data_IF_718610685762
#
_entry.id   IF_718610685762
#
_cell.length_a   1.000
_cell.length_b   1.000
_cell.length_c   1.000
_cell.angle_alpha   90.00
_cell.angle_beta   90.00
_cell.angle_gamma   90.00
#
_symmetry.space_group_name_H-M   'P 1'
#
loop_
_entity.id
_entity.type
_entity.pdbx_description
1 polymer ?
#
# COMPACT_ATOMS: atom_id res chain seq x y z
N UNK A 1 -52.38 -35.36 55.10
CA UNK A 1 -50.75 -36.21 55.32
C UNK A 1 -50.31 -35.86 53.49
N UNK A 2 -49.53 -35.18 53.24
CA UNK A 2 -49.38 -34.77 51.88
C UNK A 2 -48.58 -35.52 51.23
N UNK A 3 -48.27 -35.80 50.07
CA UNK A 3 -47.12 -36.12 48.93
C UNK A 3 -47.65 -35.73 47.63
N UNK A 4 -46.68 -34.83 47.37
CA UNK A 4 -45.98 -34.60 46.65
C UNK A 4 -46.36 -33.87 44.91
N UNK A 5 -47.31 -33.36 44.69
CA UNK A 5 -46.88 -32.80 43.06
C UNK A 5 -45.22 -32.36 42.78
N UNK A 6 -44.92 -33.01 41.41
CA UNK A 6 -43.74 -32.98 40.52
C UNK A 6 -43.74 -31.76 40.04
N UNK A 7 -43.33 -30.76 40.03
CA UNK A 7 -43.01 -29.61 39.00
C UNK A 7 -42.04 -30.10 38.32
N UNK A 8 -42.24 -30.01 36.65
CA UNK A 8 -40.89 -30.51 36.13
C UNK A 8 -40.50 -29.39 35.72
N UNK A 9 -39.55 -28.35 36.02
CA UNK A 9 -38.89 -27.50 35.67
C UNK A 9 -38.44 -27.71 34.32
N UNK A 10 -38.61 -27.09 33.88
CA UNK A 10 -37.95 -26.92 32.13
C UNK A 10 -36.67 -25.54 32.27
N UNK A 11 -35.69 -26.03 32.27
CA UNK A 11 -34.59 -25.40 32.26
C UNK A 11 -33.92 -25.30 30.69
N UNK A 12 -35.05 -24.29 30.10
CA UNK A 12 -33.94 -23.80 28.81
C UNK A 12 -33.30 -23.10 28.87
N UNK A 13 -32.00 -24.14 28.40
CA UNK A 13 -30.86 -22.84 27.55
C UNK A 13 -31.36 -21.93 26.48
N UNK A 14 -31.23 -21.16 27.23
CA UNK A 14 -31.18 -19.83 26.60
C UNK A 14 -29.46 -19.50 25.51
N UNK A 15 -29.50 -20.45 24.37
CA UNK A 15 -27.92 -20.15 23.73
C UNK A 15 -28.49 -18.72 23.57
N UNK A 16 -27.15 -17.84 24.29
CA UNK A 16 -27.15 -16.44 23.49
C UNK A 16 -26.52 -16.96 22.51
N UNK A 17 -26.58 -16.15 21.17
CA UNK A 17 -25.87 -15.98 20.20
C UNK A 17 -25.51 -14.82 20.22
N UNK A 18 -24.45 -14.83 20.86
CA UNK A 18 -23.20 -13.30 21.04
C UNK A 18 -22.68 -13.61 19.85
N UNK A 19 -23.47 -12.34 19.17
CA UNK A 19 -23.15 -11.74 17.53
C UNK A 19 -22.07 -10.89 18.22
N UNK A 20 -20.45 -11.40 18.34
CA UNK A 20 -19.52 -10.56 17.93
C UNK A 20 -19.71 -9.71 17.37
N UNK A 21 -19.97 -8.46 17.57
CA UNK A 21 -19.89 -7.27 16.30
C UNK A 21 -18.14 -7.02 16.11
N UNK A 22 -17.68 -7.63 15.74
CA UNK A 22 -16.27 -6.93 15.58
C UNK A 22 -15.98 -5.94 15.01
N UNK A 23 -15.89 -5.01 15.57
CA UNK A 23 -15.72 -3.44 15.48
C UNK A 23 -14.14 -3.20 15.15
N UNK A 24 -14.14 -3.22 14.17
CA UNK A 24 -12.65 -3.33 13.61
C UNK A 24 -12.43 -2.90 12.33
N UNK A 25 -12.84 -1.85 11.76
CA UNK A 25 -12.28 -0.82 10.71
C UNK A 25 -12.67 0.50 10.98
N UNK A 26 -11.65 1.44 10.47
CA UNK A 26 -11.82 2.98 10.57
C UNK A 26 -11.57 3.21 8.99
N UNK A 27 -12.85 4.25 8.21
CA UNK A 27 -12.91 5.12 7.36
C UNK A 27 -12.25 6.05 8.06
N UNK A 28 -11.00 6.56 7.88
CA UNK A 28 -10.37 8.11 8.30
C UNK A 28 -10.23 8.57 7.17
N UNK A 29 -10.37 10.22 6.76
CA UNK A 29 -10.49 11.06 5.35
C UNK A 29 -9.72 12.12 6.41
N UNK A 30 -8.77 12.34 5.34
CA UNK A 30 -8.83 14.32 5.34
C UNK A 30 -8.08 15.00 6.28
N UNK A 31 -7.26 14.29 7.74
CA UNK A 31 -6.71 15.41 9.00
C UNK A 31 -5.19 14.63 8.94
N UNK A 32 -3.93 15.12 8.25
CA UNK A 32 -3.17 14.32 8.56
C UNK A 32 -2.47 14.68 10.11
N UNK A 33 -2.61 15.74 10.70
CA UNK A 33 -2.43 16.20 11.90
C UNK A 33 -3.30 14.63 12.66
N UNK A 34 -4.25 14.21 12.57
CA UNK A 34 -5.30 13.48 13.30
C UNK A 34 -4.62 11.76 13.22
N UNK A 35 -4.26 11.60 11.96
CA UNK A 35 -3.91 9.98 11.45
C UNK A 35 -2.12 9.75 11.17
N UNK A 36 -1.36 11.04 11.21
CA UNK A 36 -0.22 10.45 10.90
C UNK A 36 0.60 11.72 11.67
N UNK A 37 1.74 11.33 11.88
CA UNK A 37 3.14 12.10 12.61
C UNK A 37 4.33 12.02 11.84
N UNK A 38 4.66 13.02 12.01
CA UNK A 38 6.29 12.99 11.05
C UNK A 38 7.28 12.36 12.21
N UNK A 39 8.08 11.23 11.15
CA UNK A 39 9.01 10.72 11.60
C UNK A 39 10.30 10.66 11.23
N UNK A 40 10.83 11.98 10.26
CA UNK A 40 11.82 12.69 9.85
C UNK A 40 11.85 13.86 9.44
N UNK A 41 12.87 15.09 10.05
CA UNK A 41 12.97 16.04 9.85
C UNK A 41 11.84 17.10 9.64
N UNK A 42 11.24 17.42 10.80
CA UNK A 42 9.48 18.07 10.84
C UNK A 42 9.86 19.94 10.54
N UNK A 43 10.56 20.50 9.98
CA UNK A 43 11.34 21.31 9.61
C UNK A 43 10.74 21.29 7.73
N UNK A 44 10.90 19.82 7.44
CA UNK A 44 11.01 19.46 5.61
C UNK A 44 9.21 18.97 5.67
N UNK A 45 8.37 18.91 6.55
CA UNK A 45 7.26 18.13 6.72
C UNK A 45 6.15 19.52 6.64
N UNK A 46 5.40 20.08 5.38
CA UNK A 46 4.73 20.86 6.09
C UNK A 46 3.24 20.41 5.67
N UNK A 47 2.38 21.15 6.53
CA UNK A 47 0.80 20.60 6.61
C UNK A 47 -0.17 22.11 6.67
N UNK A 48 -1.16 21.71 5.63
CA UNK A 48 -2.24 23.19 5.68
C UNK A 48 -2.53 23.22 7.48
N UNK A 49 -3.16 24.35 7.78
CA UNK A 49 -4.06 24.43 8.74
C UNK A 49 -5.31 23.63 9.13
N UNK A 50 -5.85 23.42 7.95
CA UNK A 50 -6.76 22.72 7.93
C UNK A 50 -6.60 20.86 8.15
N UNK A 51 -5.51 20.70 7.61
CA UNK A 51 -4.79 19.59 7.86
C UNK A 51 -5.19 19.07 6.64
N UNK A 52 -5.58 19.17 5.82
CA UNK A 52 -5.74 18.10 4.63
C UNK A 52 -4.97 18.56 3.69
N UNK A 53 -3.94 18.76 3.27
CA UNK A 53 -2.69 18.69 2.34
C UNK A 53 -1.57 18.93 3.24
N UNK A 54 -0.52 17.80 2.96
CA UNK A 54 0.61 17.78 3.52
C UNK A 54 2.10 17.89 2.17
N UNK A 55 2.83 18.25 2.25
CA UNK A 55 3.79 17.96 1.34
C UNK A 55 5.46 17.65 2.22
N UNK A 56 6.24 16.94 1.56
CA UNK A 56 7.60 16.66 1.60
C UNK A 56 8.70 17.37 1.11
N UNK A 57 9.33 18.07 1.49
CA UNK A 57 10.65 18.58 1.02
C UNK A 57 11.98 17.75 0.84
N UNK A 58 12.82 17.70 -0.07
CA UNK A 58 14.28 17.27 -0.05
C UNK A 58 14.92 18.53 -0.33
N UNK A 59 16.15 18.75 0.57
CA UNK A 59 17.14 19.54 -0.49
C UNK A 59 18.26 19.26 0.44
N UNK A 60 19.62 19.98 0.04
CA UNK A 60 20.90 19.40 0.53
C UNK A 60 21.01 18.99 1.75
N UNK A 61 19.79 19.61 3.00
CA UNK A 61 20.29 19.60 4.16
C UNK A 61 19.18 17.94 4.96
N UNK A 62 18.37 17.68 4.37
CA UNK A 62 17.50 16.26 4.66
C UNK A 62 16.56 16.20 3.60
N UNK A 63 16.21 14.90 3.45
CA UNK A 63 15.11 14.59 3.19
C UNK A 63 13.75 14.81 4.07
N UNK A 64 12.78 14.21 4.06
CA UNK A 64 11.76 14.02 5.34
C UNK A 64 10.66 12.98 4.99
N UNK A 65 9.88 12.61 5.73
CA UNK A 65 9.16 11.40 6.12
C UNK A 65 7.56 11.51 6.93
N UNK A 66 6.50 11.11 6.75
CA UNK A 66 5.50 10.64 7.70
C UNK A 66 5.06 9.34 8.10
N UNK A 67 4.63 8.95 9.05
CA UNK A 67 3.61 7.39 9.18
C UNK A 67 2.48 7.63 10.12
N UNK A 68 1.68 6.62 9.51
CA UNK A 68 0.35 6.78 10.42
C UNK A 68 0.25 6.21 11.74
N UNK A 69 -0.58 7.16 12.35
CA UNK A 69 -0.32 6.71 14.28
C UNK A 69 -0.74 5.18 14.34
N UNK A 70 -1.46 4.52 13.63
CA UNK A 70 -2.06 3.13 13.76
C UNK A 70 -1.47 1.94 12.43
N UNK A 71 -1.36 1.03 13.59
CA UNK A 71 -0.78 -0.03 11.82
C UNK A 71 -2.26 -0.82 12.09
N UNK A 72 -2.23 -1.26 10.10
CA UNK A 72 -3.61 -2.12 9.55
C UNK A 72 -2.87 -3.18 9.52
N UNK A 73 -4.04 -4.07 9.57
CA UNK A 73 -3.85 -5.88 8.95
C UNK A 73 -5.36 -5.70 7.95
N UNK A 74 -4.72 -5.71 6.38
CA UNK A 74 -5.53 -5.59 5.57
C UNK A 74 -6.66 -4.31 5.42
N UNK A 75 -7.05 -3.88 4.02
CA UNK A 75 -7.80 -2.61 3.88
C UNK A 75 -7.53 -2.31 2.51
N UNK A 76 -7.91 -0.98 2.65
CA UNK A 76 -8.05 -0.22 1.14
C UNK A 76 -7.12 1.44 1.93
N UNK A 77 -6.20 1.42 1.10
CA UNK A 77 -5.80 2.63 1.36
C UNK A 77 -5.66 4.01 0.66
N UNK A 78 -5.89 5.13 0.22
CA UNK A 78 -6.12 5.89 -1.04
C UNK A 78 -5.13 6.97 -0.95
N UNK A 79 -4.02 7.72 -2.04
CA UNK A 79 -3.71 8.60 -1.10
C UNK A 79 -3.50 9.61 -2.72
N UNK A 80 -3.86 10.86 -2.50
CA UNK A 80 -3.72 12.03 -3.52
C UNK A 80 -2.63 12.30 -3.19
N UNK A 81 -1.77 12.28 -4.12
CA UNK A 81 -0.25 12.44 -4.39
C UNK A 81 -0.26 13.29 -5.75
N UNK A 82 0.48 14.48 -5.52
CA UNK A 82 1.31 15.20 -6.91
C UNK A 82 2.93 14.91 -6.71
N UNK A 83 3.73 14.96 -8.33
CA UNK A 83 5.34 14.40 -7.52
C UNK A 83 5.56 15.93 -7.88
N UNK A 84 6.99 15.81 -7.53
CA UNK A 84 8.19 17.01 -8.03
C UNK A 84 8.12 16.91 -9.55
N UNK A 85 7.72 18.35 -9.32
CA UNK A 85 7.84 19.03 -11.28
C UNK A 85 9.07 19.63 -11.52
N UNK A 86 9.62 19.45 -13.14
CA UNK A 86 11.07 20.09 -13.24
C UNK A 86 11.92 18.83 -13.14
N UNK A 87 13.27 19.02 -13.28
CA UNK A 87 14.31 18.19 -12.79
C UNK A 87 13.77 17.30 -11.55
N UNK A 88 13.55 16.35 -11.55
CA UNK A 88 13.60 15.55 -10.18
C UNK A 88 14.35 14.16 -10.55
N UNK A 89 15.47 14.45 -11.38
CA UNK A 89 16.48 13.39 -11.10
C UNK A 89 17.01 12.68 -9.85
N UNK A 90 17.21 11.48 -9.33
CA UNK A 90 17.85 11.25 -8.44
C UNK A 90 17.09 11.20 -7.31
N UNK A 91 15.63 11.74 -7.24
CA UNK A 91 14.41 11.52 -5.98
C UNK A 91 13.78 10.53 -5.91
N UNK A 92 13.57 10.24 -5.19
CA UNK A 92 12.97 8.96 -4.28
C UNK A 92 11.73 9.52 -3.48
N UNK A 93 10.55 9.54 -4.06
CA UNK A 93 8.81 9.40 -3.47
C UNK A 93 8.80 8.04 -2.89
N UNK A 94 8.51 7.50 -1.85
CA UNK A 94 8.21 6.23 -1.48
C UNK A 94 6.64 6.87 -0.51
N UNK A 95 5.76 5.95 -1.13
CA UNK A 95 4.68 5.88 -0.56
C UNK A 95 3.95 3.83 -0.21
N UNK A 96 3.72 3.58 0.99
CA UNK A 96 4.42 2.01 1.18
C UNK A 96 3.90 1.93 2.83
N UNK A 97 3.70 0.48 2.46
CA UNK A 97 3.15 0.50 4.27
C UNK A 97 4.37 -0.74 4.45
N UNK A 98 4.39 -1.13 5.92
CA UNK A 98 5.86 -1.23 6.80
C UNK A 98 5.49 -1.73 7.69
N UNK A 99 5.92 -3.16 8.20
CA UNK A 99 5.89 -3.83 9.44
C UNK A 99 6.65 -3.06 10.38
N UNK A 100 8.36 -2.75 9.70
CA UNK A 100 9.12 -2.46 10.86
C UNK A 100 9.85 -3.86 11.38
N UNK A 101 9.62 -5.02 11.15
CA UNK A 101 10.33 -5.89 11.97
C UNK A 101 11.46 -6.41 11.20
N UNK A 102 12.46 -7.06 11.75
CA UNK A 102 13.80 -7.33 10.89
C UNK A 102 13.00 -8.35 9.70
N UNK A 103 12.10 -9.36 10.17
CA UNK A 103 11.61 -10.07 8.41
C UNK A 103 10.36 -9.62 8.01
N UNK A 104 10.06 -8.09 7.56
CA UNK A 104 8.93 -7.00 7.59
C UNK A 104 8.13 -7.72 6.28
N UNK A 105 6.73 -7.65 6.07
CA UNK A 105 6.14 -7.43 5.40
C UNK A 105 6.08 -5.99 5.10
N UNK A 106 6.50 -5.33 3.39
CA UNK A 106 6.09 -4.38 3.14
C UNK A 106 5.69 -4.31 1.40
N UNK A 107 4.79 -3.38 1.66
CA UNK A 107 4.34 -2.90 0.18
C UNK A 107 4.73 -1.66 -0.39
N UNK A 108 5.17 -1.11 -1.56
CA UNK A 108 5.56 -0.27 -1.89
C UNK A 108 4.98 0.32 -3.25
N UNK A 109 4.77 1.83 -2.78
CA UNK A 109 5.08 2.40 -4.81
C UNK A 109 6.07 3.76 -4.21
N UNK A 110 6.68 3.50 -5.21
CA UNK A 110 7.96 3.87 -5.67
C UNK A 110 8.29 5.32 -6.96
N UNK A 111 7.83 6.45 -6.33
CA UNK A 111 8.25 7.51 -8.28
C UNK A 111 9.47 7.85 -7.94
N UNK A 112 10.44 7.32 -8.93
CA UNK A 112 11.55 7.80 -9.18
C UNK A 112 11.60 8.64 -10.39
N UNK A 113 12.28 9.83 -9.76
CA UNK A 113 12.57 11.28 -10.72
C UNK A 113 13.07 10.79 -11.80
N UNK A 114 13.56 12.23 -12.46
CA UNK A 114 14.40 12.15 -14.17
C UNK A 114 14.61 13.49 -14.18
N UNK A 115 15.11 13.34 -15.18
CA UNK A 115 15.69 14.84 -16.04
C UNK A 115 14.29 15.28 -16.37
N UNK A 116 14.69 16.36 -16.77
CA UNK A 116 13.38 17.73 -17.06
C UNK A 116 12.89 17.36 -18.38
N UNK A 117 11.63 17.14 -18.45
CA UNK A 117 11.02 16.18 -19.88
C UNK A 117 10.68 15.10 -19.90
N UNK A 118 11.65 14.10 -19.21
CA UNK A 118 11.53 13.02 -19.15
C UNK A 118 10.47 12.18 -18.06
N UNK A 119 9.75 10.87 -18.54
CA UNK A 119 8.62 10.40 -17.70
C UNK A 119 9.26 9.93 -16.46
N UNK A 120 8.12 10.27 -14.95
CA UNK A 120 8.39 9.54 -14.01
C UNK A 120 8.40 7.94 -14.69
N UNK A 121 8.90 6.89 -13.34
CA UNK A 121 9.13 5.96 -13.25
C UNK A 121 7.96 5.51 -12.18
N UNK A 122 6.99 4.91 -12.00
CA UNK A 122 6.55 3.86 -10.87
C UNK A 122 7.37 2.74 -10.82
N UNK A 123 7.85 2.43 -9.71
CA UNK A 123 7.97 1.08 -9.47
C UNK A 123 7.39 1.29 -8.23
N UNK A 124 6.89 -0.42 -8.20
CA UNK A 124 6.16 -1.14 -7.14
C UNK A 124 6.82 -2.08 -7.10
N UNK A 125 6.83 -2.76 -5.16
CA UNK A 125 7.60 -3.94 -4.80
C UNK A 125 7.23 -4.36 -3.34
N UNK A 126 6.97 -5.72 -2.99
CA UNK A 126 6.80 -6.80 -1.89
C UNK A 126 7.63 -7.14 -1.89
N UNK A 127 7.37 -6.77 -0.29
CA UNK A 127 8.64 -7.97 0.58
C UNK A 127 7.77 -8.62 1.34
N UNK A 128 7.79 -9.91 1.69
CA UNK A 128 7.31 -10.80 2.50
C UNK A 128 7.88 -11.62 2.93
N UNK A 129 7.76 -11.86 4.04
CA UNK A 129 8.20 -12.68 5.53
C UNK A 129 9.85 -12.29 5.54
N UNK A 130 10.37 -11.23 4.90
CA UNK A 130 11.76 -10.35 5.25
C UNK A 130 12.42 -10.92 3.46
N UNK A 131 11.71 -11.36 2.57
CA UNK A 131 12.37 -11.63 1.40
C UNK A 131 11.96 -10.63 0.21
N UNK A 132 12.40 -9.73 0.03
CA UNK A 132 12.28 -8.66 -1.63
C UNK A 132 12.71 -9.07 -3.31
N UNK A 133 12.97 -8.52 -3.55
CA UNK A 133 13.62 -9.03 -5.38
C UNK A 133 12.09 -8.82 -6.16
N UNK A 134 10.93 -8.27 -6.06
CA UNK A 134 10.11 -8.18 -7.14
C UNK A 134 9.00 -6.77 -7.48
N UNK A 135 10.19 -6.38 -7.48
CA UNK A 135 10.17 -4.65 -8.33
C UNK A 135 9.20 -5.12 -9.87
N UNK A 136 8.74 -4.01 -10.22
CA UNK A 136 7.44 -4.06 -11.28
C UNK A 136 8.01 -2.23 -11.70
N UNK A 137 8.33 -2.14 -12.82
CA UNK A 137 8.53 -0.90 -13.00
C UNK A 137 7.19 -0.15 -14.29
N UNK A 138 6.55 0.76 -14.18
CA UNK A 138 5.91 1.31 -15.62
C UNK A 138 5.91 2.88 -15.71
N UNK A 139 5.59 3.02 -16.53
CA UNK A 139 5.27 4.59 -17.10
C UNK A 139 3.82 4.93 -16.90
N UNK A 140 3.84 5.72 -16.67
CA UNK A 140 1.95 6.85 -16.24
C UNK A 140 1.41 7.13 -17.98
N UNK A 141 0.36 7.23 -17.97
CA UNK A 141 -0.54 7.87 -19.03
C UNK A 141 -0.70 8.69 -19.23
N UNK A 142 -0.01 9.73 -17.79
CA UNK A 142 -0.45 10.99 -17.84
C UNK A 142 0.81 11.95 -16.97
N UNK A 143 0.73 13.12 -17.15
CA UNK A 143 2.15 13.48 -16.15
C UNK A 143 1.83 13.64 -14.99
N UNK A 144 2.60 13.10 -13.81
CA UNK A 144 2.28 12.92 -12.37
C UNK A 144 2.49 14.40 -11.23
N UNK A 145 3.28 15.10 -12.64
CA UNK A 145 3.63 16.61 -11.81
C UNK A 145 2.57 17.46 -11.77
N UNK A 146 1.79 17.47 -12.67
CA UNK A 146 0.92 18.60 -13.10
C UNK A 146 -0.65 18.71 -12.34
N UNK A 147 -0.82 17.58 -11.80
CA UNK A 147 -2.12 17.02 -10.68
C UNK A 147 -2.31 16.24 -9.96
N UNK A 148 -2.97 15.93 -9.17
CA UNK A 148 -3.19 15.22 -8.13
C UNK A 148 -3.91 14.24 -8.58
N UNK A 149 -2.97 13.10 -8.84
CA UNK A 149 -3.80 11.31 -8.79
C UNK A 149 -3.70 10.12 -8.01
N UNK A 150 -4.86 9.59 -7.69
CA UNK A 150 -4.85 9.02 -6.48
C UNK A 150 -4.25 7.68 -6.80
N UNK A 151 -3.26 7.17 -5.85
CA UNK A 151 -2.38 5.75 -5.59
C UNK A 151 -3.23 5.53 -4.52
N UNK A 152 -3.05 4.40 -4.93
CA UNK A 152 -4.31 2.92 -4.38
C UNK A 152 -3.68 1.73 -3.82
N UNK A 153 -3.18 1.07 -2.50
CA UNK A 153 -3.16 -0.16 -2.01
C UNK A 153 -4.40 -0.73 -1.71
N UNK A 154 -4.89 -1.89 -2.41
CA UNK A 154 -5.80 -2.71 -1.96
C UNK A 154 -5.04 -4.00 -1.58
N UNK A 155 -5.18 -4.50 0.14
CA UNK A 155 -4.66 -5.49 0.63
C UNK A 155 -5.41 -6.31 1.71
N UNK A 156 -6.11 -7.35 0.80
CA UNK A 156 -7.02 -8.14 1.64
C UNK A 156 -6.01 -9.62 1.84
N UNK A 157 -7.21 -10.50 2.25
CA UNK A 157 -6.91 -11.96 2.51
C UNK A 157 -6.18 -13.15 1.42
N UNK A 158 -6.64 -12.46 -0.38
CA UNK A 158 -6.51 -12.87 -1.41
C UNK A 158 -5.42 -12.66 -2.39
N UNK A 159 -5.43 -11.13 -1.92
CA UNK A 159 -4.64 -10.31 -3.27
C UNK A 159 -3.73 -9.05 -2.31
N UNK A 160 -2.97 -8.64 -3.32
CA UNK A 160 -2.47 -6.91 -2.80
C UNK A 160 -2.63 -5.97 -4.50
N UNK A 161 -3.49 -5.41 -4.59
CA UNK A 161 -3.78 -4.81 -6.25
C UNK A 161 -2.81 -3.14 -6.22
N UNK A 162 -2.15 -2.72 -6.70
CA UNK A 162 -1.82 -1.31 -6.91
C UNK A 162 -2.56 -1.05 -7.62
N UNK A 163 -3.31 0.50 -7.38
CA UNK A 163 -4.05 1.16 -8.37
C UNK A 163 -3.60 2.70 -8.31
N UNK A 164 -3.78 3.15 -9.78
CA UNK A 164 -3.34 4.46 -10.51
C UNK A 164 -4.74 4.81 -11.10
N UNK A 165 -5.14 5.58 -10.10
CA UNK A 165 -7.02 6.60 -10.42
C UNK A 165 -7.76 5.67 -10.96
N UNK A 166 -8.05 4.60 -9.54
CA UNK A 166 -8.83 3.47 -10.46
C UNK A 166 -8.58 2.15 -11.32
N UNK A 167 -7.13 2.47 -12.12
CA UNK A 167 -6.89 1.50 -12.79
C UNK A 167 -5.52 0.57 -12.21
N UNK A 168 -6.32 -1.28 -12.14
CA UNK A 168 -4.89 -1.58 -11.49
C UNK A 168 -3.66 -1.66 -12.46
N UNK A 169 -2.71 -1.49 -11.92
CA UNK A 169 -1.28 -1.64 -12.27
C UNK A 169 -0.39 -2.79 -11.91
N UNK A 170 -0.91 -3.51 -10.91
CA UNK A 170 0.03 -4.89 -10.58
C UNK A 170 -1.00 -5.46 -9.35
N UNK A 171 -1.22 -6.75 -9.73
CA UNK A 171 -1.56 -7.52 -8.77
C UNK A 171 -0.97 -8.72 -8.09
N UNK A 172 -0.75 -9.05 -6.84
CA UNK A 172 0.26 -10.12 -6.30
C UNK A 172 -0.67 -10.88 -5.83
N UNK A 173 -1.02 -11.88 -5.83
CA UNK A 173 -2.07 -13.45 -5.01
C UNK A 173 -1.23 -13.76 -4.29
N UNK A 174 -2.09 -13.91 -3.00
CA UNK A 174 -1.96 -15.28 -1.95
C UNK A 174 -2.09 -16.24 -2.43
N UNK A 175 -0.45 -16.66 -2.84
CA UNK A 175 -0.50 -18.18 -3.02
C UNK A 175 0.37 -19.04 -1.98
N UNK A 176 0.46 -18.72 -1.14
CA UNK A 176 0.76 -19.46 0.64
C UNK A 176 0.27 -20.76 0.44
N UNK A 177 -1.25 -20.95 -0.11
CA UNK A 177 -1.04 -22.58 -0.31
C UNK A 177 -0.64 -23.28 -1.04
N UNK A 178 0.48 -22.79 -2.04
CA UNK A 178 1.50 -23.20 -2.71
C UNK A 178 2.97 -22.51 -2.00
N UNK A 179 3.31 -22.34 -1.34
CA UNK A 179 4.80 -22.21 -0.91
C UNK A 179 5.26 -20.58 -1.09
N UNK A 180 4.01 -19.94 -1.65
CA UNK A 180 4.50 -18.19 -2.06
C UNK A 180 4.14 -17.38 -0.91
N UNK A 181 5.03 -16.89 -0.42
CA UNK A 181 5.12 -15.95 0.87
C UNK A 181 3.92 -14.75 -0.04
N UNK A 182 3.75 -14.14 1.48
CA UNK A 182 2.03 -13.25 1.40
C UNK A 182 2.16 -12.69 2.67
N UNK A 183 2.02 -11.27 2.72
CA UNK A 183 1.67 -10.51 4.14
C UNK A 183 0.41 -10.46 4.54
N UNK A 184 0.62 -11.90 6.02
CA UNK A 184 -0.46 -12.12 6.17
C UNK A 184 -1.30 -11.86 7.69
N UNK A 185 0.13 -11.37 8.55
CA UNK A 185 0.18 -11.46 9.79
C UNK A 185 0.74 -10.01 10.13
N UNK A 186 1.52 -9.53 9.77
CA UNK A 186 2.40 -8.55 10.31
C UNK A 186 1.38 -7.24 9.95
N UNK A 187 0.94 -6.94 11.00
CA UNK A 187 0.04 -5.52 10.60
C UNK A 187 1.24 -4.03 10.35
N UNK A 188 1.08 -3.27 9.58
CA UNK A 188 1.91 -2.73 8.89
C UNK A 188 1.33 -1.13 8.97
N UNK A 189 2.54 -0.41 9.24
CA UNK A 189 2.23 1.39 9.57
C UNK A 189 2.00 1.82 7.97
N UNK A 190 0.97 2.94 7.47
CA UNK A 190 1.30 3.58 5.98
C UNK A 190 2.54 4.70 6.30
N UNK A 191 3.22 4.41 5.55
CA UNK A 191 4.48 6.05 5.36
C UNK A 191 4.50 6.46 3.90
N UNK A 192 5.12 7.83 3.93
CA UNK A 192 5.54 8.42 2.82
C UNK A 192 6.74 9.09 2.93
N UNK A 193 7.88 9.22 2.02
CA UNK A 193 9.24 9.26 2.44
C UNK A 193 9.70 10.53 1.09
N UNK A 194 10.34 11.03 1.00
CA UNK A 194 11.28 11.81 -0.04
C UNK A 194 12.60 11.70 0.63
N UNK A 195 13.59 11.17 -0.25
CA UNK A 195 14.90 11.49 -0.03
C UNK A 195 15.52 10.81 -1.23
N UNK A 196 16.98 11.10 -1.33
CA UNK A 196 18.32 10.98 -2.50
C UNK A 196 18.38 9.54 -2.62
N UNK A 197 17.87 9.39 -4.03
CA UNK A 197 18.21 7.86 -4.16
C UNK A 197 19.19 7.82 -5.69
N UNK A 198 20.02 8.94 -5.45
CA UNK A 198 20.94 8.52 -7.19
C UNK A 198 22.05 7.99 -7.31
N UNK A 199 22.18 6.58 -6.12
CA UNK A 199 22.83 5.73 -6.65
C UNK A 199 22.46 4.66 -7.38
N UNK A 200 20.57 4.78 -7.59
CA UNK A 200 19.97 3.82 -8.60
C UNK A 200 18.81 4.71 -9.78
N UNK A 201 18.25 5.73 -8.59
CA UNK A 201 16.80 5.77 -8.90
C UNK A 201 16.75 6.04 -10.44
N UNK A 202 17.40 7.33 -11.05
CA UNK A 202 17.36 7.58 -12.67
C UNK A 202 18.56 6.82 -13.02
N UNK A 203 17.64 6.25 -14.26
CA UNK A 203 18.67 5.44 -15.31
C UNK A 203 19.65 4.75 -14.86
N UNK A 204 19.36 3.81 -13.58
CA UNK A 204 20.38 3.12 -13.10
C UNK A 204 21.35 3.66 -12.02
N UNK A 205 20.80 5.21 -11.69
CA UNK A 205 22.03 5.95 -11.05
C UNK A 205 23.17 6.30 -11.78
N UNK A 206 22.66 6.48 -13.19
CA UNK A 206 23.54 7.57 -14.17
C UNK A 206 23.17 8.87 -14.41
N UNK A 207 21.93 9.42 -13.57
CA UNK A 207 21.84 10.63 -13.79
C UNK A 207 21.45 11.05 -12.02
N UNK A 208 22.23 12.12 -11.71
CA UNK A 208 22.12 12.28 -9.88
C UNK A 208 21.88 13.58 -9.87
N UNK A 209 21.40 13.76 -9.01
CA UNK A 209 20.55 14.56 -8.17
C UNK A 209 21.12 16.13 -8.57
N UNK A 210 20.52 16.97 -9.23
CA UNK A 210 21.05 18.63 -9.16
C UNK A 210 20.30 19.03 -8.24
N UNK A 211 21.12 19.22 -6.89
CA UNK A 211 20.98 20.43 -6.44
C UNK A 211 20.71 21.97 -5.68
N UNK A 212 21.03 22.68 -7.07
CA UNK A 212 21.00 23.87 -7.77
C UNK A 212 19.04 23.86 -8.18
N UNK A 213 18.62 22.72 -8.32
CA UNK A 213 16.92 22.43 -8.23
C UNK A 213 16.51 22.85 -7.19
N UNK A 214 16.65 22.55 -6.01
CA UNK A 214 16.47 22.33 -4.71
C UNK A 214 15.10 23.41 -4.50
N UNK A 215 14.36 23.57 -3.46
CA UNK A 215 13.75 22.22 -3.15
C UNK A 215 13.04 21.45 -3.97
N UNK A 216 12.97 20.06 -3.60
CA UNK A 216 12.05 18.86 -4.11
C UNK A 216 10.99 18.93 -3.67
N UNK A 217 9.82 19.11 -3.85
CA UNK A 217 8.62 19.07 -3.30
C UNK A 217 7.73 17.94 -4.21
N UNK A 218 6.83 17.02 -2.90
CA UNK A 218 6.12 16.47 -3.38
C UNK A 218 5.05 16.74 -2.21
N UNK A 219 3.98 16.47 -3.10
CA UNK A 219 2.29 16.80 -2.40
C UNK A 219 1.48 15.44 -2.21
N UNK A 220 0.48 16.20 -0.50
CA UNK A 220 -0.29 14.65 -0.22
C UNK A 220 -1.64 15.38 -0.19
N UNK A 221 -3.08 15.10 -0.47
CA UNK A 221 -4.25 15.19 0.09
C UNK A 221 -5.31 13.93 -0.10
N UNK A 222 -6.34 14.11 0.64
CA UNK A 222 -7.50 13.58 0.46
C UNK A 222 -7.55 12.16 0.45
N UNK A 223 -6.61 11.99 1.47
CA UNK A 223 -6.24 10.24 1.93
C UNK A 223 -7.32 9.68 1.98
N UNK A 224 -7.95 8.56 2.02
CA UNK A 224 -9.07 7.39 2.65
C UNK A 224 -8.00 6.28 3.53
N UNK A 225 -8.58 6.35 4.77
CA UNK A 225 -7.69 4.76 5.04
C UNK A 225 -8.85 4.21 5.56
N UNK A 226 -9.41 3.17 4.85
CA UNK A 226 -10.45 2.13 5.09
C UNK A 226 -10.30 0.35 5.19
N UNK A 227 -9.56 0.50 6.70
CA UNK A 227 -9.06 -0.21 6.88
C UNK A 227 -8.71 -0.91 8.79
N UNK A 228 -8.46 -2.15 8.55
CA UNK A 228 -8.77 -2.69 9.76
C UNK A 228 -7.50 -2.33 10.68
N UNK A 229 -7.60 -1.63 11.92
CA UNK A 229 -7.15 -1.08 12.95
C UNK A 229 -6.75 -2.33 13.78
N UNK A 230 -4.78 -2.76 13.91
CA UNK A 230 -4.34 -3.72 14.78
C UNK A 230 -4.96 -4.01 15.88
N UNK A 231 -5.60 -4.26 16.41
CA UNK A 231 -5.65 -4.23 17.83
C UNK A 231 -5.33 -5.79 18.67
N UNK A 232 -4.25 -6.31 18.27
CA UNK A 232 -3.67 -7.80 18.98
C UNK A 232 -4.11 -8.97 18.13
N UNK A 233 -5.39 -8.86 17.88
CA UNK A 233 -5.92 -10.13 17.51
C UNK A 233 -6.67 -10.30 15.78
N UNK A 234 -5.62 -10.92 14.87
CA UNK A 234 -5.56 -10.83 13.66
C UNK A 234 -7.46 -11.57 12.92
N UNK A 235 -8.29 -12.17 14.01
CA UNK A 235 -9.59 -12.68 13.50
C UNK A 235 -10.35 -11.26 13.10
N UNK A 236 -10.14 -10.49 13.87
CA UNK A 236 -11.26 -9.25 13.79
C UNK A 236 -10.67 -8.57 12.54
N UNK A 237 -9.74 -8.72 11.64
CA UNK A 237 -9.14 -8.09 10.32
C UNK A 237 -9.42 -9.12 9.06
N UNK A 238 -9.66 -10.27 9.22
CA UNK A 238 -10.00 -11.34 8.54
C UNK A 238 -11.41 -11.70 8.32
N UNK A 239 -12.38 -11.47 9.55
CA UNK A 239 -13.96 -11.65 9.15
C UNK A 239 -13.95 -11.14 7.95
N UNK A 240 -15.13 -12.27 7.27
CA UNK A 240 -15.96 -11.41 6.20
C UNK A 240 -16.99 -10.80 6.40
N UNK A 241 -17.22 -9.57 6.64
CA UNK A 241 -18.18 -8.88 7.38
C UNK A 241 -18.49 -7.44 6.38
N UNK A 242 -19.07 -6.53 7.20
CA UNK A 242 -19.57 -5.14 6.21
C UNK A 242 -18.67 -4.16 6.52
N UNK A 243 -17.96 -4.31 7.78
CA UNK A 243 -16.96 -3.23 8.09
C UNK A 243 -15.22 -4.10 7.22
N UNK A 244 -15.28 -5.15 6.99
CA UNK A 244 -14.26 -5.67 6.14
C UNK A 244 -14.59 -5.78 4.78
N UNK A 245 -15.17 -4.97 4.39
CA UNK A 245 -15.95 -5.16 2.82
C UNK A 245 -14.76 -6.08 1.92
N UNK A 246 -13.13 -5.48 2.00
CA UNK A 246 -12.38 -5.91 1.17
C UNK A 246 -12.06 -7.78 1.18
N UNK A 247 -12.50 -8.41 2.06
CA UNK A 247 -12.46 -9.97 1.93
C UNK A 247 -13.71 -10.47 2.04
N UNK A 248 -14.89 -9.71 0.93
CA UNK A 248 -15.51 -10.02 0.87
C UNK A 248 -15.37 -11.05 -0.57
N UNK A 249 -16.18 -12.34 -1.28
CA UNK A 249 -15.87 -13.35 -2.32
C UNK A 249 -15.81 -11.91 -3.66
N UNK A 250 -16.64 -10.99 -3.87
CA UNK A 250 -16.22 -10.08 -4.60
C UNK A 250 -15.02 -9.13 -5.18
N UNK A 251 -14.54 -8.89 -4.36
CA UNK A 251 -13.11 -8.75 -4.20
C UNK A 251 -11.98 -9.75 -4.03
N UNK A 252 -12.12 -10.75 -3.70
CA UNK A 252 -11.09 -11.84 -4.29
C UNK A 252 -10.38 -11.77 -5.40
N UNK A 253 -10.72 -11.27 -6.38
CA UNK A 253 -10.06 -11.19 -7.76
C UNK A 253 -10.57 -10.16 -8.50
N UNK A 254 -10.02 -9.37 -9.67
CA UNK A 254 -10.46 -8.33 -10.47
C UNK A 254 -11.67 -8.27 -11.44
N UNK A 255 -12.09 -7.29 -11.40
CA UNK A 255 -13.60 -7.59 -12.17
C UNK A 255 -13.09 -8.00 -13.38
N UNK A 256 -13.65 -7.75 -14.54
CA UNK A 256 -14.12 -8.22 -16.12
C UNK A 256 -13.51 -6.72 -16.24
N UNK A 257 -13.92 -5.23 -15.87
CA UNK A 257 -13.35 -3.90 -16.67
C UNK A 257 -12.24 -3.89 -15.89
N UNK A 258 -11.44 -4.11 -14.47
CA UNK A 258 -10.43 -4.00 -14.01
C UNK A 258 -9.50 -4.91 -14.97
N UNK A 259 -9.37 -6.13 -15.13
CA UNK A 259 -8.69 -7.45 -15.87
C UNK A 259 -8.63 -6.56 -17.14
N UNK A 260 -9.23 -5.79 -17.79
CA UNK A 260 -9.59 -5.25 -19.06
C UNK A 260 -8.23 -4.28 -19.22
N UNK A 261 -8.37 -3.20 -18.18
CA UNK A 261 -7.45 -2.62 -17.71
C UNK A 261 -6.08 -2.71 -17.26
N UNK A 262 -6.00 -3.81 -16.51
CA UNK A 262 -4.57 -4.35 -15.89
C UNK A 262 -3.90 -4.50 -17.33
N UNK A 263 -4.20 -5.69 -18.24
CA UNK A 263 -3.51 -6.07 -19.47
C UNK A 263 -3.33 -4.91 -20.27
N UNK A 264 -3.84 -4.05 -20.14
CA UNK A 264 -3.44 -2.41 -21.12
C UNK A 264 -2.45 -2.00 -20.42
N UNK A 265 -2.34 -1.53 -19.37
CA UNK A 265 -0.91 -1.04 -18.56
C UNK A 265 0.17 -2.64 -18.85
N UNK A 266 -0.01 -3.96 -18.31
CA UNK A 266 1.09 -4.82 -18.92
C UNK A 266 1.74 -4.79 -20.56
N UNK A 267 0.47 -4.57 -21.23
CA UNK A 267 0.73 -4.29 -22.55
C UNK A 267 1.50 -3.01 -23.09
N UNK A 268 1.52 -1.61 -22.41
CA UNK A 268 1.91 -0.78 -23.14
C UNK A 268 2.54 0.26 -22.65
N UNK A 269 2.20 0.05 -20.38
CA UNK A 269 3.38 0.85 -20.10
C UNK A 269 4.19 -0.30 -18.57
N UNK A 270 4.43 -1.22 -18.82
CA UNK A 270 5.12 -1.74 -17.84
C UNK A 270 6.83 -2.03 -18.82
N UNK A 271 7.72 -1.38 -18.36
CA UNK A 271 8.87 -1.35 -18.76
C UNK A 271 10.14 -2.50 -17.84
N UNK A 272 10.00 -2.93 -16.87
CA UNK A 272 10.66 -3.55 -15.82
C UNK A 272 9.89 -4.95 -15.42
N UNK A 273 9.88 -6.13 -15.41
CA UNK A 273 8.98 -6.79 -14.47
C UNK A 273 9.73 -8.15 -14.04
N UNK A 274 10.27 -8.08 -12.93
CA UNK A 274 10.76 -9.30 -12.33
C UNK A 274 10.59 -10.71 -12.85
N UNK A 275 9.10 -10.96 -13.07
CA UNK A 275 8.93 -12.36 -13.30
C UNK A 275 9.16 -12.66 -14.92
N UNK A 276 10.29 -11.55 -15.54
CA UNK A 276 10.78 -11.59 -16.93
C UNK A 276 12.40 -11.77 -17.40
N UNK A 277 12.76 -11.15 -15.84
CA UNK A 277 14.07 -11.16 -15.23
C UNK A 277 14.95 -12.72 -15.42
N UNK A 278 14.48 -13.28 -15.77
CA UNK A 278 15.83 -14.48 -15.97
C UNK A 278 17.81 -14.54 -15.70
N UNK A 279 18.14 -14.11 -15.84
CA UNK A 279 19.65 -12.91 -15.74
C UNK A 279 19.51 -12.73 -14.11
N UNK A 280 18.80 -11.94 -13.63
CA UNK A 280 18.73 -11.53 -12.57
C UNK A 280 18.32 -13.41 -11.51
N UNK A 281 17.47 -14.17 -11.55
CA UNK A 281 17.39 -15.13 -11.55
C UNK A 281 18.03 -16.33 -11.42
N UNK A 282 19.10 -16.10 -12.55
CA UNK A 282 19.40 -17.32 -13.09
C UNK A 282 19.06 -18.58 -13.62
N UNK A 283 17.99 -18.34 -14.05
CA UNK A 283 16.33 -19.06 -14.64
C UNK A 283 15.39 -19.71 -13.83
N UNK A 284 15.64 -19.01 -12.46
CA UNK A 284 15.07 -19.78 -11.29
C UNK A 284 13.52 -18.75 -10.66
N UNK A 285 13.65 -18.33 -11.61
CA UNK A 285 11.96 -17.49 -11.32
C UNK A 285 11.59 -17.31 -10.29
N UNK A 286 10.79 -16.46 -9.70
CA UNK A 286 9.61 -16.64 -7.87
C UNK A 286 8.60 -17.47 -8.93
N UNK A 287 8.50 -18.65 -7.79
CA UNK A 287 7.22 -19.31 -7.63
C UNK A 287 5.57 -18.86 -8.14
N UNK A 288 5.54 -17.55 -7.26
CA UNK A 288 4.27 -16.78 -7.99
C UNK A 288 4.16 -16.51 -9.76
N UNK A 289 5.03 -16.27 -10.40
CA UNK A 289 5.19 -15.89 -11.51
C UNK A 289 5.40 -16.65 -12.63
N UNK A 290 5.13 -17.97 -12.13
CA UNK A 290 4.16 -19.17 -13.60
C UNK A 290 2.83 -19.46 -12.87
N UNK A 291 2.43 -18.63 -11.80
CA UNK A 291 0.78 -18.93 -11.25
C UNK A 291 0.05 -17.57 -11.57
N UNK A 292 -1.16 -18.18 -11.93
CA UNK A 292 -2.43 -17.42 -12.17
C UNK A 292 -2.54 -15.64 -11.17
N UNK A 293 -2.20 -14.89 -12.08
CA UNK A 293 -2.45 -13.27 -11.74
C UNK A 293 -3.56 -13.05 -11.07
N UNK A 294 -4.86 -13.63 -11.50
CA UNK A 294 -6.16 -13.16 -11.06
C UNK A 294 -7.65 -14.48 -11.47
#
# INVERSE_FOLDING_TARGET
MPKNCRISVFIGLLVANLIQISVSSVVSTGNFNEDFYVIWSPNHVNTSADGSMRSLKLDNDSGSGFASNEMFLFGEMDMKIKLVPGNSAGTVLAFYMSSDQPNRDEIDFEFLGNVDGQPYIIQTNIFADGFDDREERIHLWFDPTKDFHTYSILWNLYQIVFMVDWVPIRVYRNHADKGVAFPRWQPMSIKATLWNGESWATRGGKDKIDWSKSPFIASFKNYTIDACIWRGNARFCRADSNSNWWNKARYNTLTPRQRRLFKWVRKYHVIYDYCQDNQRFQNNLPKECSLPKY
#
